data_IF_911718879267
#
_entry.id   IF_911718879267
#
_cell.length_a   1.000
_cell.length_b   1.000
_cell.length_c   1.000
_cell.angle_alpha   90.00
_cell.angle_beta   90.00
_cell.angle_gamma   90.00
#
_symmetry.space_group_name_H-M   'P 1'
#
loop_
_entity.id
_entity.type
_entity.pdbx_description
1 polymer ?
#
# COMPACT_ATOMS: atom_id res chain seq x y z
N UNK A 1 4.87 -10.94 -24.02
CA UNK A 1 4.08 -9.87 -23.66
C UNK A 1 3.15 -10.20 -25.25
N UNK A 2 3.44 -10.58 -26.34
CA UNK A 2 2.57 -10.67 -27.43
C UNK A 2 1.10 -11.31 -27.49
N UNK A 3 1.25 -12.42 -26.66
CA UNK A 3 0.25 -13.06 -26.65
C UNK A 3 -1.00 -12.47 -25.60
N UNK A 4 -0.32 -11.62 -24.96
CA UNK A 4 -1.35 -11.10 -23.50
C UNK A 4 -2.11 -10.29 -23.99
N UNK A 5 -1.24 -9.31 -25.07
CA UNK A 5 -1.83 -7.99 -25.67
C UNK A 5 -2.70 -8.16 -26.94
N UNK A 6 -2.33 -9.46 -27.24
CA UNK A 6 -3.13 -10.35 -28.46
C UNK A 6 -4.70 -10.13 -27.81
N UNK A 7 -4.64 -11.41 -26.92
CA UNK A 7 -6.22 -11.72 -26.41
C UNK A 7 -7.08 -10.39 -26.01
N UNK A 8 -6.30 -9.24 -25.17
CA UNK A 8 -6.73 -8.62 -24.51
C UNK A 8 -7.30 -7.22 -25.07
N UNK A 9 -6.44 -7.03 -26.68
CA UNK A 9 -6.74 -5.65 -27.39
C UNK A 9 -7.26 -6.70 -28.37
N UNK A 10 -7.28 -7.68 -28.95
CA UNK A 10 -8.26 -8.57 -30.19
C UNK A 10 -9.87 -8.97 -29.43
N UNK A 11 -9.56 -9.80 -29.08
CA UNK A 11 -10.55 -10.36 -28.16
C UNK A 11 -11.59 -10.31 -27.46
N UNK A 12 -11.30 -9.41 -26.38
CA UNK A 12 -11.62 -8.94 -25.44
C UNK A 12 -11.77 -7.17 -25.54
N UNK A 13 -11.43 -6.32 -26.58
CA UNK A 13 -11.24 -5.18 -26.85
C UNK A 13 -11.11 -4.22 -25.81
N UNK A 14 -9.86 -4.85 -24.86
CA UNK A 14 -9.59 -3.77 -23.88
C UNK A 14 -7.96 -3.53 -24.44
N UNK A 15 -7.80 -1.79 -24.04
CA UNK A 15 -6.71 -1.31 -24.30
C UNK A 15 -5.52 -1.34 -23.05
N UNK A 16 -4.85 -1.61 -23.15
CA UNK A 16 -3.64 -2.02 -22.36
C UNK A 16 -2.76 -0.93 -22.14
N UNK A 17 -2.88 -0.44 -20.49
CA UNK A 17 -1.69 1.12 -20.69
C UNK A 17 -0.37 0.81 -20.72
N UNK A 18 0.48 1.07 -21.45
CA UNK A 18 1.70 1.26 -21.26
C UNK A 18 2.81 1.42 -20.67
N UNK A 19 2.34 2.58 -19.85
CA UNK A 19 3.04 4.07 -18.99
C UNK A 19 2.94 2.59 -17.69
N UNK A 20 1.96 1.77 -17.61
CA UNK A 20 1.63 0.77 -15.91
C UNK A 20 2.48 -0.09 -16.44
N UNK A 21 2.65 -1.04 -17.71
CA UNK A 21 2.69 -2.08 -18.28
C UNK A 21 4.43 -2.24 -18.49
N UNK A 22 5.08 -2.60 -17.38
CA UNK A 22 7.25 -2.37 -17.89
C UNK A 22 7.30 -4.01 -17.35
N UNK A 23 7.92 -4.26 -17.99
CA UNK A 23 9.34 -5.49 -18.00
C UNK A 23 9.93 -4.85 -16.78
N UNK A 24 9.73 -5.61 -15.81
CA UNK A 24 10.65 -5.42 -14.45
C UNK A 24 11.28 -6.98 -14.17
N UNK A 25 12.53 -6.92 -13.66
CA UNK A 25 12.81 -8.30 -13.36
C UNK A 25 12.57 -8.49 -11.61
N UNK A 26 12.11 -9.48 -11.10
CA UNK A 26 12.17 -9.76 -9.73
C UNK A 26 12.97 -9.06 -8.99
N UNK A 27 14.39 -9.06 -9.45
CA UNK A 27 15.29 -8.56 -7.97
C UNK A 27 14.99 -7.28 -7.42
N UNK A 28 14.24 -6.80 -8.64
CA UNK A 28 14.24 -5.01 -8.61
C UNK A 28 13.10 -4.57 -8.08
N UNK A 29 12.00 -5.77 -7.96
CA UNK A 29 10.69 -5.37 -7.27
C UNK A 29 10.16 -5.39 -7.82
N UNK A 30 8.49 -6.08 -8.18
CA UNK A 30 7.29 -5.48 -8.81
C UNK A 30 5.97 -5.00 -7.74
N UNK A 31 5.65 -3.53 -8.12
CA UNK A 31 4.56 -3.19 -7.32
C UNK A 31 3.27 -3.93 -7.91
N UNK A 32 2.59 -4.37 -6.78
CA UNK A 32 1.22 -5.19 -6.56
C UNK A 32 0.69 -4.97 -5.70
N UNK A 33 -0.50 -4.33 -5.87
CA UNK A 33 -1.40 -4.03 -4.54
C UNK A 33 -1.36 -3.16 -3.59
N UNK A 34 -0.09 -2.28 -3.62
CA UNK A 34 0.17 -1.49 -2.45
C UNK A 34 1.41 -2.07 -1.65
N UNK A 35 1.87 -3.77 -2.54
CA UNK A 35 3.01 -3.94 -1.99
C UNK A 35 4.13 -4.21 -3.13
N UNK A 36 5.45 -4.42 -2.50
CA UNK A 36 6.56 -4.20 -3.29
C UNK A 36 6.84 -5.65 -3.11
N UNK A 37 6.76 -6.77 -3.94
CA UNK A 37 7.25 -8.08 -3.89
C UNK A 37 8.22 -8.13 -4.74
N UNK A 38 9.20 -8.20 -3.51
CA UNK A 38 10.83 -8.78 -3.58
C UNK A 38 11.12 -10.67 -4.14
N UNK A 39 12.05 -10.68 -4.68
CA UNK A 39 12.65 -12.59 -4.52
C UNK A 39 12.69 -12.97 -3.63
N UNK A 40 12.89 -12.24 -2.27
CA UNK A 40 12.83 -12.85 -1.03
C UNK A 40 12.08 -12.00 0.05
N UNK A 41 11.88 -10.82 0.30
CA UNK A 41 10.86 -10.46 0.67
C UNK A 41 9.80 -9.29 0.08
N UNK A 42 8.22 -9.24 0.60
CA UNK A 42 7.08 -8.46 0.45
C UNK A 42 7.58 -7.30 1.06
N UNK A 43 7.67 -5.72 0.40
CA UNK A 43 7.29 -5.05 1.60
C UNK A 43 5.98 -3.84 1.19
N UNK A 44 5.77 -3.07 2.28
CA UNK A 44 4.56 -2.22 1.78
C UNK A 44 4.89 -0.94 0.74
N UNK A 45 4.36 -0.45 0.17
CA UNK A 45 4.83 0.59 -1.28
C UNK A 45 4.71 1.98 -0.25
N UNK A 46 5.84 2.42 0.00
CA UNK A 46 6.38 3.70 0.39
C UNK A 46 5.39 4.74 0.85
N UNK A 47 4.61 4.70 -0.64
CA UNK A 47 3.70 5.46 -1.01
C UNK A 47 2.39 5.61 -0.25
N UNK A 48 1.93 4.09 0.19
CA UNK A 48 1.00 3.91 0.95
C UNK A 48 1.20 3.98 2.61
N UNK A 49 2.74 3.64 2.96
CA UNK A 49 2.91 3.97 4.01
C UNK A 49 3.12 5.85 4.46
N UNK A 50 3.07 6.74 3.58
CA UNK A 50 2.94 8.03 3.61
C UNK A 50 1.51 8.17 3.67
N UNK A 51 0.88 7.73 2.90
CA UNK A 51 -1.14 8.06 2.72
C UNK A 51 -1.22 7.47 4.37
N UNK A 52 -1.12 6.43 4.98
CA UNK A 52 -1.53 6.00 6.25
C UNK A 52 -0.83 6.97 7.35
N UNK A 53 0.29 7.50 7.16
CA UNK A 53 1.15 8.55 8.18
C UNK A 53 0.26 9.73 8.19
N UNK A 54 -0.31 10.60 7.33
CA UNK A 54 -0.80 11.37 6.94
C UNK A 54 -2.13 11.05 7.57
N UNK A 55 -2.97 9.83 6.71
CA UNK A 55 -4.11 9.47 7.68
C UNK A 55 -3.98 9.43 9.61
N UNK A 56 -3.23 9.15 10.18
CA UNK A 56 -3.17 9.12 11.29
C UNK A 56 -2.62 10.70 11.82
N UNK A 57 -1.75 11.47 11.41
CA UNK A 57 -1.85 13.14 11.22
C UNK A 57 -3.11 13.76 12.03
N UNK A 58 -3.78 13.27 10.87
CA UNK A 58 -5.36 14.45 10.51
C UNK A 58 -5.96 13.45 11.66
N UNK A 59 -5.71 12.43 12.16
CA UNK A 59 -6.97 12.00 13.29
C UNK A 59 -6.30 12.37 14.75
N UNK A 60 -5.14 12.37 14.39
CA UNK A 60 -4.18 12.95 16.42
C UNK A 60 -4.19 14.68 16.01
N UNK A 61 -4.67 15.60 14.87
CA UNK A 61 -4.18 16.45 14.97
C UNK A 61 -4.69 17.29 16.24
N UNK A 62 -3.47 18.00 16.51
CA UNK A 62 -3.78 18.93 18.02
C UNK A 62 -4.78 20.00 17.74
N UNK A 63 -5.00 20.47 17.05
CA UNK A 63 -6.46 21.57 16.78
C UNK A 63 -7.34 20.80 16.52
N UNK A 64 -8.11 19.61 16.80
CA UNK A 64 -8.92 18.95 17.27
C UNK A 64 -10.04 19.11 18.09
N UNK A 65 -11.37 19.50 17.51
CA UNK A 65 -11.82 19.85 18.65
C UNK A 65 -12.86 18.82 19.27
N UNK A 66 -12.19 17.36 19.14
CA UNK A 66 -13.01 16.08 19.32
C UNK A 66 -11.86 16.07 21.08
N UNK A 67 -12.61 15.55 21.61
CA UNK A 67 -11.90 14.73 23.01
C UNK A 67 -10.63 13.32 22.83
N UNK A 68 -9.98 13.67 23.52
CA UNK A 68 -8.99 12.22 23.31
C UNK A 68 -9.88 11.00 23.12
N UNK A 69 -10.82 10.50 24.07
CA UNK A 69 -11.58 9.19 23.58
C UNK A 69 -12.13 9.41 22.44
N UNK A 70 -12.35 9.97 21.84
CA UNK A 70 -12.95 9.80 19.93
C UNK A 70 -11.82 9.75 19.72
N UNK A 71 -10.74 10.59 19.82
CA UNK A 71 -9.85 10.59 18.81
C UNK A 71 -8.82 8.37 18.93
N UNK A 72 -9.03 8.70 19.77
CA UNK A 72 -9.06 6.30 20.09
C UNK A 72 -9.64 5.89 19.22
N UNK A 73 -10.72 6.02 19.47
CA UNK A 73 -11.97 5.42 18.75
C UNK A 73 -11.82 5.63 17.72
N UNK A 74 -11.92 6.74 17.23
CA UNK A 74 -11.53 6.93 15.46
C UNK A 74 -10.18 6.16 15.18
N UNK A 75 -8.90 6.30 15.80
CA UNK A 75 -7.71 5.42 15.33
C UNK A 75 -7.60 4.64 15.40
N UNK A 76 -8.36 3.81 16.31
CA UNK A 76 -8.10 2.32 16.44
C UNK A 76 -8.88 1.28 15.13
N UNK A 77 -9.80 1.59 14.67
CA UNK A 77 -10.32 0.71 13.40
C UNK A 77 -9.35 1.20 12.30
N UNK A 78 -8.98 2.10 11.80
CA UNK A 78 -7.50 2.80 11.14
C UNK A 78 -6.53 1.83 11.19
N UNK A 79 -5.98 2.26 12.56
CA UNK A 79 -4.38 1.17 13.10
C UNK A 79 -4.70 -0.63 12.53
N UNK A 80 -6.18 -1.09 13.11
CA UNK A 80 -6.56 -2.38 13.01
C UNK A 80 -6.42 -2.83 11.53
N UNK A 81 -7.33 -2.36 10.92
CA UNK A 81 -7.58 -2.23 8.92
C UNK A 81 -6.16 -2.21 8.46
N UNK A 82 -5.07 -1.31 8.97
CA UNK A 82 -4.03 -1.70 8.33
C UNK A 82 -2.97 -2.47 9.02
N UNK A 83 -2.57 -3.32 9.63
CA UNK A 83 -2.16 -4.10 10.40
C UNK A 83 -2.83 -5.39 9.90
N UNK A 84 -3.94 -5.47 9.88
CA UNK A 84 -4.68 -6.65 8.85
C UNK A 84 -4.37 -6.84 7.39
N UNK A 85 -4.43 -5.80 6.60
CA UNK A 85 -4.19 -5.67 5.29
C UNK A 85 -2.58 -5.53 5.09
N UNK A 86 -1.62 -5.32 6.03
CA UNK A 86 -0.31 -5.36 5.66
C UNK A 86 0.30 -6.22 6.52
N UNK A 87 -0.30 -7.00 6.86
CA UNK A 87 0.42 -8.81 7.73
C UNK A 87 1.01 -9.87 7.22
N UNK A 88 0.85 -9.68 5.71
CA UNK A 88 1.58 -10.73 4.58
C UNK A 88 2.95 -10.18 4.64
N UNK A 89 3.17 -8.51 4.38
CA UNK A 89 4.16 -8.13 4.47
C UNK A 89 5.68 -8.02 5.62
N UNK A 90 6.37 -8.13 5.18
CA UNK A 90 7.95 -8.27 6.24
C UNK A 90 7.77 -6.38 6.82
N UNK A 91 6.71 -6.07 7.79
CA UNK A 91 6.62 -4.65 8.16
C UNK A 91 7.08 -4.52 9.90
N UNK A 92 7.92 -5.49 10.29
CA UNK A 92 8.21 -5.35 11.43
C UNK A 92 9.30 -4.44 11.84
N UNK A 93 10.39 -3.82 10.71
CA UNK A 93 11.12 -2.78 11.21
C UNK A 93 10.46 -1.68 10.94
N UNK A 94 9.54 -1.32 9.94
CA UNK A 94 8.53 -0.33 9.82
C UNK A 94 7.48 -0.21 10.51
N UNK A 95 6.96 -1.20 11.94
CA UNK A 95 5.94 -0.74 12.62
C UNK A 95 7.19 0.07 13.81
N UNK A 96 8.26 -0.54 14.11
CA UNK A 96 9.53 -0.26 15.33
C UNK A 96 9.84 1.38 14.68
N UNK A 97 9.62 1.96 13.54
CA UNK A 97 9.91 2.92 12.69
C UNK A 97 9.02 3.91 13.25
N UNK A 98 7.63 3.37 13.02
CA UNK A 98 6.75 4.32 12.65
C UNK A 98 5.89 4.55 14.25
N UNK A 99 6.48 3.91 15.22
CA UNK A 99 5.85 3.77 16.29
C UNK A 99 6.92 5.05 17.30
N UNK A 100 8.12 5.36 16.62
CA UNK A 100 8.89 6.48 17.63
C UNK A 100 8.57 7.67 16.79
#
# INVERSE_FOLDING_TARGET
MAVASEILEGELKLTVNRDKTHLTHASCGVKFLGVMIGSVHTRIDPKKVAAFTLKVKLITRRTSPVNLAKVIADLNPVLRGWGHYFRMANCKALYRELAN
#
